data_IF_972449521134
#
_entry.id   IF_972449521134
#
_cell.length_a   1.000
_cell.length_b   1.000
_cell.length_c   1.000
_cell.angle_alpha   90.00
_cell.angle_beta   90.00
_cell.angle_gamma   90.00
#
_symmetry.space_group_name_H-M   'P 1'
#
loop_
_entity.id
_entity.type
_entity.pdbx_description
1 polymer ?
#
# COMPACT_ATOMS: atom_id res chain seq x y z
N UNK A 1 -51.91 23.31 24.25
CA UNK A 1 -51.51 21.98 23.61
C UNK A 1 -50.19 21.11 24.65
N UNK A 2 -49.90 20.07 25.26
CA UNK A 2 -48.95 19.59 26.03
C UNK A 2 -47.62 19.73 25.25
N UNK A 3 -46.85 20.45 26.08
CA UNK A 3 -45.20 20.89 25.64
C UNK A 3 -44.69 19.57 25.44
N UNK A 4 -44.46 19.38 23.72
CA UNK A 4 -43.90 18.16 23.27
C UNK A 4 -42.32 17.35 24.01
N UNK A 5 -42.86 16.21 24.80
CA UNK A 5 -41.49 15.80 24.96
C UNK A 5 -40.09 16.16 24.53
N UNK A 6 -39.20 16.38 25.29
CA UNK A 6 -37.59 16.32 24.26
C UNK A 6 -37.20 14.78 24.25
N UNK A 7 -37.93 13.99 25.00
CA UNK A 7 -37.47 12.55 24.77
C UNK A 7 -36.85 12.14 23.70
N UNK A 8 -35.96 11.76 22.86
CA UNK A 8 -35.86 11.63 21.44
C UNK A 8 -34.73 12.48 20.48
N UNK A 9 -34.79 13.79 21.27
CA UNK A 9 -34.04 15.08 20.30
C UNK A 9 -32.36 14.10 20.40
N UNK A 10 -31.97 14.74 19.75
CA UNK A 10 -30.35 14.96 18.99
C UNK A 10 -29.80 15.66 20.28
N UNK A 11 -28.49 15.60 20.61
CA UNK A 11 -28.13 16.49 21.62
C UNK A 11 -28.17 18.06 21.01
N UNK A 12 -27.90 17.97 19.61
CA UNK A 12 -27.41 19.55 19.16
C UNK A 12 -29.26 20.17 19.17
N UNK A 13 -30.22 19.36 18.96
CA UNK A 13 -31.79 20.25 19.64
C UNK A 13 -32.26 20.38 20.44
N UNK A 14 -31.82 19.40 21.60
CA UNK A 14 -32.11 19.80 22.60
C UNK A 14 -31.26 21.03 23.64
N UNK A 15 -30.28 21.50 22.83
CA UNK A 15 -29.59 22.54 23.29
C UNK A 15 -29.99 23.38 22.52
N UNK A 16 -30.69 23.37 21.00
CA UNK A 16 -31.50 24.43 20.68
C UNK A 16 -32.66 25.16 21.79
N UNK A 17 -33.35 23.95 22.20
CA UNK A 17 -34.32 23.91 22.84
C UNK A 17 -34.19 24.80 24.00
N UNK A 18 -33.40 24.05 25.02
CA UNK A 18 -33.06 24.44 26.24
C UNK A 18 -32.45 26.11 26.41
N UNK A 19 -31.71 26.45 25.38
CA UNK A 19 -30.96 27.55 25.56
C UNK A 19 -32.11 28.85 25.02
N UNK A 20 -32.85 28.07 24.12
CA UNK A 20 -34.31 29.56 23.78
C UNK A 20 -34.79 29.34 24.64
N UNK A 21 -35.65 28.18 25.74
CA UNK A 21 -36.61 28.11 26.54
C UNK A 21 -35.77 28.88 27.62
N UNK A 22 -34.48 29.03 28.17
CA UNK A 22 -33.31 29.82 28.96
C UNK A 22 -33.47 31.28 28.69
N UNK A 23 -33.38 31.71 27.43
CA UNK A 23 -33.41 33.12 26.66
C UNK A 23 -34.26 33.82 27.07
N UNK A 24 -36.03 33.31 27.00
CA UNK A 24 -36.97 33.70 27.00
C UNK A 24 -38.01 33.65 28.53
N UNK A 25 -36.87 33.15 29.61
CA UNK A 25 -37.45 33.09 30.83
C UNK A 25 -37.38 35.07 31.22
N UNK A 26 -38.55 35.04 31.98
CA UNK A 26 -38.76 36.46 32.47
C UNK A 26 -38.55 37.61 31.38
N UNK A 27 -38.69 37.66 29.99
CA UNK A 27 -39.05 38.22 29.24
C UNK A 27 -39.95 38.62 28.51
N UNK A 28 -40.48 40.10 28.72
CA UNK A 28 -41.73 40.49 27.93
C UNK A 28 -42.01 40.30 26.33
N UNK A 29 -43.27 39.48 25.98
CA UNK A 29 -43.26 39.44 24.81
C UNK A 29 -44.11 40.44 24.14
N UNK A 30 -43.27 41.41 23.04
CA UNK A 30 -43.08 42.38 22.19
C UNK A 30 -45.02 42.81 21.88
N UNK A 31 -45.35 41.54 21.27
CA UNK A 31 -47.02 41.68 21.36
C UNK A 31 -48.08 42.02 21.85
N UNK A 32 -47.28 41.22 23.35
CA UNK A 32 -49.31 41.09 24.32
C UNK A 32 -48.40 42.07 25.43
N UNK A 33 -47.39 42.65 25.74
CA UNK A 33 -47.14 43.51 27.07
C UNK A 33 -46.82 42.58 28.42
N UNK A 34 -46.69 41.04 28.19
CA UNK A 34 -46.90 40.28 29.13
C UNK A 34 -45.97 39.42 28.93
N UNK A 35 -44.94 38.62 30.66
CA UNK A 35 -44.17 38.25 30.48
C UNK A 35 -44.67 36.54 29.64
N UNK A 36 -43.12 36.20 29.07
CA UNK A 36 -43.68 34.51 28.01
C UNK A 36 -44.04 33.90 29.04
N UNK A 37 -45.09 33.14 28.73
CA UNK A 37 -45.05 31.55 29.43
C UNK A 37 -44.57 30.17 29.30
N UNK A 38 -44.49 29.72 29.66
CA UNK A 38 -43.66 28.30 29.73
C UNK A 38 -43.94 27.61 28.45
N UNK A 39 -45.72 27.94 28.26
CA UNK A 39 -46.18 26.96 27.02
C UNK A 39 -46.10 28.20 25.78
N UNK A 40 -45.44 29.20 25.37
CA UNK A 40 -45.62 30.36 24.50
C UNK A 40 -43.48 30.22 24.52
N UNK A 41 -42.86 29.64 25.83
CA UNK A 41 -41.66 29.46 25.40
C UNK A 41 -41.42 28.42 24.90
N UNK A 42 -42.47 27.10 25.40
CA UNK A 42 -42.00 25.89 25.03
C UNK A 42 -42.28 26.27 22.91
N UNK A 43 -43.24 26.92 22.35
CA UNK A 43 -43.54 26.48 21.31
C UNK A 43 -42.70 27.49 20.60
N UNK A 44 -41.91 28.59 20.64
CA UNK A 44 -40.73 29.42 20.26
C UNK A 44 -39.69 28.69 20.17
N UNK A 45 -39.08 27.69 21.31
CA UNK A 45 -38.11 26.76 21.17
C UNK A 45 -38.25 25.45 20.31
N UNK A 46 -39.70 25.20 20.23
CA UNK A 46 -39.61 24.13 19.06
C UNK A 46 -39.90 24.40 17.55
N UNK A 47 -40.37 25.78 17.68
CA UNK A 47 -39.99 26.53 16.57
C UNK A 47 -38.86 26.48 15.78
N UNK A 48 -37.88 26.79 16.80
CA UNK A 48 -36.69 26.83 16.44
C UNK A 48 -35.78 25.81 16.36
N UNK A 49 -35.90 24.46 16.77
CA UNK A 49 -35.80 23.24 16.56
C UNK A 49 -36.39 23.12 14.69
N UNK A 50 -37.33 23.04 14.50
CA UNK A 50 -38.12 22.64 13.76
C UNK A 50 -37.39 23.36 12.33
N UNK A 51 -36.82 24.74 12.31
CA UNK A 51 -36.07 25.51 11.94
C UNK A 51 -34.50 24.91 10.63
N UNK A 52 -33.73 23.78 12.07
CA UNK A 52 -32.97 23.27 11.40
C UNK A 52 -32.47 21.81 12.04
N UNK A 53 -33.88 21.34 12.59
CA UNK A 53 -34.01 19.78 11.92
C UNK A 53 -35.78 19.65 11.70
N UNK A 54 -35.30 18.26 10.91
CA UNK A 54 -36.71 17.84 10.51
C UNK A 54 -36.74 16.04 11.04
N UNK A 55 -37.88 15.80 10.63
CA UNK A 55 -38.30 14.00 10.98
C UNK A 55 -37.78 13.81 9.44
N UNK A 56 -37.41 12.60 9.58
CA UNK A 56 -36.98 11.66 9.04
C UNK A 56 -37.25 9.74 9.26
N UNK A 57 -38.13 8.91 9.06
CA UNK A 57 -38.41 7.86 9.47
C UNK A 57 -38.36 7.73 10.98
N UNK A 58 -38.83 8.82 11.56
CA UNK A 58 -39.06 8.53 12.83
C UNK A 58 -37.84 9.29 13.61
N UNK A 59 -36.49 9.54 13.37
CA UNK A 59 -35.38 10.38 13.53
C UNK A 59 -35.43 11.63 13.11
N UNK A 60 -34.61 12.61 13.98
CA UNK A 60 -34.64 13.79 13.64
C UNK A 60 -33.30 14.22 12.56
N UNK A 61 -33.25 14.38 11.80
CA UNK A 61 -32.05 15.14 10.79
C UNK A 61 -32.27 16.40 10.43
N UNK A 62 -30.69 16.90 10.81
CA UNK A 62 -30.64 18.19 10.49
C UNK A 62 -31.22 18.73 9.16
N UNK A 63 -31.49 19.77 9.13
CA UNK A 63 -32.22 20.37 7.43
C UNK A 63 -30.63 21.44 7.42
N UNK A 64 -30.36 20.65 6.19
CA UNK A 64 -28.58 20.99 5.62
C UNK A 64 -29.00 22.23 4.86
N UNK A 65 -29.14 23.24 5.53
CA UNK A 65 -28.99 24.99 4.94
C UNK A 65 -27.28 25.15 4.95
N UNK A 66 -26.81 24.76 3.41
CA UNK A 66 -25.65 24.78 2.79
C UNK A 66 -24.54 24.36 3.03
N UNK A 67 -24.64 23.08 3.53
CA UNK A 67 -23.03 22.11 3.70
C UNK A 67 -22.53 22.17 2.21
N UNK A 68 -23.76 22.31 1.35
CA UNK A 68 -23.37 21.53 -0.25
C UNK A 68 -22.32 22.10 -0.99
N UNK A 69 -22.23 23.36 -0.51
CA UNK A 69 -21.28 24.42 -1.56
C UNK A 69 -19.48 24.34 -0.78
N UNK A 70 -20.11 24.11 0.10
CA UNK A 70 -18.32 24.49 1.14
C UNK A 70 -17.59 23.04 0.79
N UNK A 71 -17.95 22.11 1.07
CA UNK A 71 -17.19 21.12 0.94
C UNK A 71 -17.05 20.29 -0.19
N UNK A 72 -18.12 20.88 -1.07
CA UNK A 72 -17.87 20.69 -2.48
C UNK A 72 -16.68 21.07 -3.25
N UNK A 73 -16.73 22.59 -3.01
CA UNK A 73 -15.73 23.22 -3.29
C UNK A 73 -14.06 22.99 -2.85
N UNK A 74 -14.31 22.69 -1.70
CA UNK A 74 -13.15 22.11 -0.82
C UNK A 74 -12.68 20.69 -1.11
N UNK A 75 -13.57 20.11 -1.48
CA UNK A 75 -13.11 18.71 -1.79
C UNK A 75 -12.61 18.77 -3.83
N UNK A 76 -13.18 19.58 -4.00
CA UNK A 76 -13.23 19.99 -5.64
C UNK A 76 -11.74 20.63 -6.10
N UNK A 77 -10.86 21.39 -5.02
CA UNK A 77 -9.65 22.19 -4.49
C UNK A 77 -8.66 20.80 -4.59
N UNK A 78 -8.79 20.09 -3.40
CA UNK A 78 -8.32 19.07 -2.61
C UNK A 78 -7.81 18.07 -4.06
N UNK A 79 -8.72 17.77 -4.43
CA UNK A 79 -8.63 16.33 -5.85
C UNK A 79 -7.87 17.55 -7.19
N UNK A 80 -8.12 18.75 -7.30
CA UNK A 80 -7.35 19.36 -8.30
C UNK A 80 -5.69 19.43 -7.87
N UNK A 81 -5.37 20.00 -6.39
CA UNK A 81 -4.80 19.74 -5.86
C UNK A 81 -3.88 18.46 -5.80
N UNK A 82 -4.25 17.13 -5.74
CA UNK A 82 -3.52 15.96 -5.86
C UNK A 82 -3.42 15.60 -7.34
N UNK A 83 -4.34 15.91 -8.07
CA UNK A 83 -3.91 15.70 -10.13
C UNK A 83 -2.86 16.60 -10.00
N UNK A 84 -2.38 17.83 -9.70
CA UNK A 84 -1.31 18.52 -9.94
C UNK A 84 0.02 17.82 -9.58
N UNK A 85 -0.65 17.16 -8.15
CA UNK A 85 1.05 16.37 -7.60
C UNK A 85 1.01 15.06 -8.79
N UNK A 86 0.07 14.55 -8.96
CA UNK A 86 0.46 13.21 -9.69
C UNK A 86 0.80 13.77 -10.93
N UNK A 87 0.91 14.86 -11.68
CA UNK A 87 0.79 15.33 -13.23
C UNK A 87 2.07 15.79 -12.62
N UNK A 88 2.79 16.13 -11.96
CA UNK A 88 4.24 16.66 -11.58
C UNK A 88 5.61 15.47 -11.41
N UNK A 89 4.67 14.15 -10.16
CA UNK A 89 5.43 12.99 -10.52
C UNK A 89 5.02 12.22 -11.38
N UNK A 90 4.58 12.32 -12.44
CA UNK A 90 4.31 11.70 -14.07
C UNK A 90 5.79 12.03 -14.40
N UNK A 91 5.38 13.53 -14.97
CA UNK A 91 6.69 14.50 -15.38
C UNK A 91 8.08 13.72 -15.11
N UNK A 92 8.26 13.74 -13.94
CA UNK A 92 9.59 13.31 -13.14
C UNK A 92 10.16 11.88 -13.85
N UNK A 93 9.35 11.05 -13.36
CA UNK A 93 9.63 9.87 -13.65
C UNK A 93 9.28 9.49 -14.87
N UNK A 94 8.82 10.60 -16.06
CA UNK A 94 9.32 10.29 -17.97
C UNK A 94 10.77 10.31 -18.45
N UNK A 95 11.11 11.61 -17.46
CA UNK A 95 12.10 12.15 -17.33
C UNK A 95 13.64 11.10 -16.62
N UNK A 96 13.21 10.58 -15.73
CA UNK A 96 14.00 9.68 -15.08
C UNK A 96 14.47 8.54 -15.80
N UNK A 97 12.59 7.94 -16.37
CA UNK A 97 12.84 6.68 -17.77
C UNK A 97 13.45 7.13 -19.23
N UNK A 98 13.76 8.84 -19.53
CA UNK A 98 14.33 9.00 -20.64
C UNK A 98 16.15 8.89 -20.35
N UNK A 99 16.37 8.77 -19.16
CA UNK A 99 17.61 9.23 -18.09
C UNK A 99 18.64 7.72 -18.81
N UNK A 100 17.13 7.30 -18.15
CA UNK A 100 17.94 5.11 -17.78
C UNK A 100 17.88 5.03 -19.60
N UNK A 101 16.98 4.99 -20.49
CA UNK A 101 16.99 4.80 -22.24
C UNK A 101 18.35 5.25 -22.29
N UNK A 102 18.93 6.52 -22.21
CA UNK A 102 20.15 6.69 -22.62
C UNK A 102 20.99 6.20 -22.26
N UNK A 103 21.53 5.74 -20.93
CA UNK A 103 22.69 4.98 -20.66
C UNK A 103 22.62 3.67 -20.57
N UNK A 104 21.62 3.19 -21.10
CA UNK A 104 21.03 1.53 -21.59
C UNK A 104 21.71 1.64 -22.68
N UNK A 105 21.20 2.74 -23.59
CA UNK A 105 21.42 2.64 -25.38
C UNK A 105 23.13 2.56 -25.45
N UNK A 106 23.96 3.41 -24.52
CA UNK A 106 25.07 3.97 -24.05
C UNK A 106 25.70 2.37 -23.69
N UNK A 107 25.43 1.63 -22.69
CA UNK A 107 25.72 0.42 -22.47
C UNK A 107 25.94 -0.87 -23.67
N UNK A 108 24.40 -0.63 -24.33
CA UNK A 108 24.51 -1.70 -25.84
C UNK A 108 25.22 -1.48 -26.81
N UNK A 109 26.02 -0.15 -26.99
CA UNK A 109 26.67 0.03 -27.78
C UNK A 109 28.35 -0.08 -27.42
N UNK A 110 28.73 0.14 -26.40
CA UNK A 110 29.39 -0.28 -25.73
C UNK A 110 29.99 -1.70 -25.44
N UNK A 111 29.09 -2.84 -25.30
CA UNK A 111 28.99 -3.82 -25.66
C UNK A 111 28.78 -4.51 -26.81
N UNK A 112 28.39 -3.95 -27.66
CA UNK A 112 28.35 -4.01 -29.22
C UNK A 112 29.93 -3.89 -29.75
N UNK A 113 30.60 -3.28 -29.47
CA UNK A 113 31.90 -2.45 -29.58
C UNK A 113 32.53 -3.51 -29.35
N UNK A 114 32.57 -3.77 -27.93
CA UNK A 114 33.51 -4.76 -27.31
C UNK A 114 33.51 -6.40 -28.07
N UNK A 115 31.94 -6.90 -28.83
CA UNK A 115 32.17 -7.90 -29.54
C UNK A 115 32.57 -7.80 -30.72
N UNK A 116 32.30 -7.18 -31.33
CA UNK A 116 33.38 -6.51 -32.49
C UNK A 116 35.00 -6.72 -32.62
N UNK A 117 35.19 -6.56 -31.46
CA UNK A 117 36.75 -6.60 -31.37
C UNK A 117 37.16 -7.92 -30.79
N UNK A 118 36.42 -8.62 -30.49
CA UNK A 118 36.84 -10.04 -30.52
C UNK A 118 36.33 -11.05 -31.89
N UNK A 119 35.53 -10.58 -32.25
CA UNK A 119 34.88 -11.20 -33.48
C UNK A 119 36.24 -11.21 -34.75
N UNK A 120 36.97 -10.04 -34.34
CA UNK A 120 38.83 -9.99 -35.54
C UNK A 120 40.07 -11.04 -35.20
N UNK A 121 39.61 -11.70 -33.42
CA UNK A 121 40.64 -12.83 -33.23
C UNK A 121 40.11 -13.94 -32.58
N UNK A 122 39.20 -15.27 -33.35
CA UNK A 122 38.92 -16.11 -33.07
C UNK A 122 39.88 -17.41 -32.20
N UNK A 123 40.71 -17.35 -31.76
CA UNK A 123 42.00 -18.10 -31.59
C UNK A 123 41.98 -18.00 -30.30
N UNK A 124 42.18 -19.43 -29.69
CA UNK A 124 42.24 -19.26 -28.37
C UNK A 124 43.69 -19.34 -27.90
N UNK A 125 44.76 -18.39 -26.97
CA UNK A 125 45.79 -18.19 -26.68
C UNK A 125 46.78 -19.52 -26.18
N UNK A 126 44.97 -20.48 -25.52
CA UNK A 126 45.89 -21.75 -25.01
C UNK A 126 46.33 -22.59 -25.68
N UNK A 127 45.39 -23.25 -26.69
CA UNK A 127 45.50 -24.24 -27.68
C UNK A 127 45.09 -23.99 -28.94
N UNK A 128 45.17 -22.75 -30.01
CA UNK A 128 44.97 -22.07 -30.88
C UNK A 128 43.31 -23.04 -31.81
N UNK A 129 42.38 -23.32 -31.08
CA UNK A 129 41.32 -23.96 -31.14
C UNK A 129 40.60 -22.39 -31.79
N UNK A 130 39.31 -22.70 -32.77
CA UNK A 130 38.16 -21.74 -33.27
C UNK A 130 37.35 -21.06 -31.95
N UNK A 131 37.46 -19.92 -31.85
CA UNK A 131 36.71 -19.83 -30.54
C UNK A 131 34.91 -19.42 -30.81
N UNK A 132 33.90 -20.11 -30.62
CA UNK A 132 32.58 -19.90 -30.70
C UNK A 132 31.79 -18.97 -29.28
N UNK A 133 32.72 -19.47 -28.34
CA UNK A 133 32.30 -18.72 -26.64
C UNK A 133 33.52 -18.70 -26.05
N UNK A 134 32.87 -17.72 -25.23
CA UNK A 134 33.91 -17.15 -23.19
C UNK A 134 34.52 -18.83 -23.18
N UNK A 135 34.16 -19.46 -23.23
CA UNK A 135 35.03 -21.02 -22.67
C UNK A 135 35.16 -21.59 -24.61
N UNK A 136 36.70 -21.76 -24.12
CA UNK A 136 37.31 -22.74 -25.65
C UNK A 136 36.69 -24.23 -25.21
N UNK A 137 35.73 -24.91 -26.00
CA UNK A 137 35.54 -25.94 -25.84
C UNK A 137 36.77 -27.34 -25.94
N UNK A 138 38.05 -26.92 -26.39
CA UNK A 138 38.92 -27.92 -26.14
C UNK A 138 39.90 -28.29 -24.83
N UNK A 139 40.21 -27.06 -24.60
CA UNK A 139 40.89 -26.87 -23.20
C UNK A 139 40.36 -26.01 -22.05
N UNK A 140 38.70 -26.15 -21.80
CA UNK A 140 37.97 -25.35 -21.14
C UNK A 140 39.25 -24.32 -20.53
N UNK A 141 39.82 -23.17 -21.30
CA UNK A 141 40.43 -22.28 -20.81
C UNK A 141 39.16 -20.95 -20.44
N UNK A 142 38.94 -20.41 -19.55
CA UNK A 142 38.10 -19.30 -19.49
C UNK A 142 38.77 -17.95 -19.94
N UNK A 143 38.57 -17.55 -21.11
CA UNK A 143 38.86 -16.09 -21.69
C UNK A 143 38.45 -15.36 -20.77
N UNK A 144 39.85 -14.56 -20.10
CA UNK A 144 39.38 -13.47 -19.03
C UNK A 144 38.37 -12.54 -20.07
N UNK A 145 37.15 -12.11 -19.29
CA UNK A 145 36.62 -10.73 -19.50
C UNK A 145 37.69 -9.23 -19.37
N UNK A 146 37.34 -8.35 -19.97
CA UNK A 146 38.20 -7.07 -19.67
C UNK A 146 37.78 -6.43 -19.15
N UNK A 147 39.00 -6.15 -18.05
CA UNK A 147 39.02 -5.60 -16.58
C UNK A 147 37.45 -4.55 -16.55
N UNK A 148 38.15 -3.88 -17.84
CA UNK A 148 36.62 -2.56 -17.83
C UNK A 148 34.92 -3.49 -17.49
N UNK A 149 35.17 -4.53 -18.32
CA UNK A 149 33.23 -4.83 -17.75
C UNK A 149 33.37 -6.12 -16.84
N UNK A 150 35.03 -5.96 -15.72
CA UNK A 150 34.42 -7.13 -14.52
C UNK A 150 34.21 -5.93 -13.82
N UNK A 151 34.32 -4.70 -13.80
CA UNK A 151 34.55 -3.52 -12.69
C UNK A 151 33.13 -3.16 -12.91
N UNK A 152 32.18 -3.20 -14.01
CA UNK A 152 30.52 -2.63 -13.79
C UNK A 152 29.98 -3.83 -12.92
N UNK A 153 30.14 -5.35 -12.77
CA UNK A 153 30.08 -6.10 -12.19
C UNK A 153 29.81 -6.10 -10.72
N UNK A 154 30.82 -5.29 -10.25
CA UNK A 154 31.52 -5.89 -8.98
C UNK A 154 30.89 -4.56 -8.15
N UNK A 155 31.03 -3.30 -8.81
CA UNK A 155 30.85 -1.82 -8.53
C UNK A 155 29.14 -1.44 -8.58
N UNK A 156 28.40 -1.82 -7.71
CA UNK A 156 27.31 -1.00 -7.26
C UNK A 156 26.41 -1.83 -6.58
N UNK A 157 26.08 -3.33 -6.43
CA UNK A 157 25.06 -3.76 -6.39
C UNK A 157 25.03 -4.62 -4.79
N UNK A 158 26.17 -4.19 -4.45
CA UNK A 158 26.07 -4.86 -2.59
C UNK A 158 25.50 -3.60 -1.99
N UNK A 159 24.74 -2.35 -1.76
CA UNK A 159 24.48 -1.81 -0.58
C UNK A 159 22.85 -0.83 -1.58
N UNK A 160 22.56 -1.20 -2.09
CA UNK A 160 21.03 -0.60 -2.79
C UNK A 160 19.88 -1.23 -2.08
N UNK A 161 19.61 -0.08 -0.97
CA UNK A 161 18.12 -0.63 -0.23
C UNK A 161 17.28 0.31 -1.36
N UNK A 162 16.34 -0.26 -2.71
CA UNK A 162 15.56 0.45 -3.19
C UNK A 162 14.31 0.81 -1.85
N UNK A 163 14.58 2.01 -2.15
CA UNK A 163 12.80 2.40 -1.49
C UNK A 163 12.04 1.45 -2.03
N UNK A 164 11.20 1.05 -1.26
CA UNK A 164 9.40 0.33 -1.51
C UNK A 164 8.60 1.85 -1.64
N UNK A 165 9.04 2.39 -2.81
CA UNK A 165 8.54 3.82 -3.30
C UNK A 165 6.80 3.53 -4.29
N UNK A 166 7.07 2.33 -5.24
CA UNK A 166 5.64 1.82 -5.58
C UNK A 166 4.53 1.54 -4.45
N UNK A 167 4.85 1.30 -4.07
CA UNK A 167 2.98 1.34 -2.69
C UNK A 167 3.15 2.66 -2.30
N UNK A 168 2.07 2.76 -2.35
CA UNK A 168 1.01 4.35 -2.11
C UNK A 168 0.17 4.07 -0.84
N UNK A 169 1.12 3.01 0.02
CA UNK A 169 0.40 3.31 1.66
C UNK A 169 0.02 4.45 2.11
N UNK A 170 -0.79 5.14 1.80
CA UNK A 170 -1.34 6.74 1.92
C UNK A 170 -1.98 6.56 3.69
N UNK A 171 -1.43 7.95 4.31
CA UNK A 171 -1.30 7.99 5.88
C UNK A 171 -2.56 7.42 6.23
N UNK A 172 -4.16 7.81 5.46
CA UNK A 172 -5.58 8.03 5.39
C UNK A 172 -5.91 6.81 6.23
N UNK A 173 -4.80 5.34 5.75
CA UNK A 173 -5.33 4.27 5.92
C UNK A 173 -4.79 4.07 7.75
N UNK A 174 -4.32 4.81 8.79
CA UNK A 174 -4.14 5.00 9.90
C UNK A 174 -4.98 5.40 11.17
N UNK A 175 -6.60 5.59 10.43
CA UNK A 175 -7.54 6.30 11.49
C UNK A 175 -7.59 5.34 12.79
N UNK A 176 -7.40 4.50 13.18
CA UNK A 176 -7.23 4.03 14.63
C UNK A 176 -6.28 3.18 15.05
N UNK A 177 -5.37 4.00 14.63
CA UNK A 177 -3.78 3.54 15.74
C UNK A 177 -3.63 1.69 14.93
N UNK A 178 -3.75 1.32 14.07
CA UNK A 178 -3.21 0.87 13.13
C UNK A 178 -1.80 0.36 12.90
N UNK A 179 -0.61 -0.87 13.18
CA UNK A 179 0.73 -0.56 12.28
C UNK A 179 0.27 -0.34 11.59
N UNK A 180 1.41 -0.01 10.38
CA UNK A 180 1.58 -0.14 9.00
C UNK A 180 2.85 -0.50 8.85
N UNK A 181 2.98 -1.92 7.90
CA UNK A 181 4.12 -2.42 7.46
C UNK A 181 4.62 -2.85 5.51
N UNK A 182 5.27 -2.42 5.42
CA UNK A 182 5.86 -2.75 3.98
C UNK A 182 6.43 -3.29 3.63
N UNK A 183 6.92 -4.57 2.46
CA UNK A 183 7.87 -5.55 2.48
C UNK A 183 8.06 -5.78 1.47
N UNK A 184 8.54 -7.15 1.33
CA UNK A 184 8.95 -8.16 0.07
C UNK A 184 7.81 -9.41 0.51
N UNK A 185 6.55 -9.99 0.15
CA UNK A 185 6.32 -11.00 0.14
C UNK A 185 6.72 -12.39 -0.30
N UNK A 186 7.31 -12.13 -1.56
CA UNK A 186 8.41 -13.53 -2.40
C UNK A 186 8.54 -12.30 -3.19
N UNK A 187 9.73 -13.15 -3.54
CA UNK A 187 10.45 -13.10 -4.42
C UNK A 187 10.94 -13.95 -5.58
N UNK A 188 11.22 -13.98 -7.02
CA UNK A 188 11.66 -15.30 -7.31
C UNK A 188 12.44 -16.21 -7.45
N UNK A 189 12.60 -17.25 -7.25
CA UNK A 189 13.57 -18.18 -6.51
C UNK A 189 12.88 -19.59 -6.48
N UNK A 190 14.10 -20.46 -5.91
CA UNK A 190 13.03 -21.84 -5.58
C UNK A 190 13.25 -22.04 -4.11
N UNK A 191 12.14 -22.30 -3.06
CA UNK A 191 11.32 -22.66 -2.15
C UNK A 191 11.29 -23.75 -1.93
N UNK A 192 11.45 -24.70 -0.50
CA UNK A 192 11.36 -26.22 -0.67
C UNK A 192 11.41 -26.70 -1.87
N UNK A 193 12.41 -26.13 -2.65
CA UNK A 193 12.40 -27.44 -4.06
C UNK A 193 11.76 -26.96 -4.95
N UNK A 194 10.09 -26.10 -5.00
CA UNK A 194 9.68 -25.35 -5.87
C UNK A 194 9.74 -24.03 -6.22
N UNK A 195 10.59 -24.28 -7.81
CA UNK A 195 10.60 -22.80 -8.52
C UNK A 195 9.32 -22.27 -8.46
N UNK A 196 9.18 -20.60 -8.12
CA UNK A 196 8.70 -19.47 -8.65
C UNK A 196 9.10 -18.53 -9.81
N UNK A 197 8.43 -18.96 -11.05
CA UNK A 197 8.88 -17.86 -12.11
C UNK A 197 8.54 -16.47 -12.06
N UNK A 198 8.69 -15.43 -12.53
CA UNK A 198 8.46 -14.32 -12.41
C UNK A 198 7.33 -13.86 -12.89
N UNK A 199 7.11 -14.83 -14.23
CA UNK A 199 5.58 -14.72 -14.55
C UNK A 199 4.24 -15.16 -13.71
N UNK A 200 4.79 -15.60 -13.18
CA UNK A 200 3.76 -16.47 -11.89
C UNK A 200 3.35 -15.20 -11.20
N UNK A 201 4.18 -15.05 -10.34
CA UNK A 201 4.25 -13.72 -9.62
C UNK A 201 3.76 -12.56 -9.62
N UNK A 202 4.09 -12.19 -10.80
CA UNK A 202 3.23 -10.93 -11.46
C UNK A 202 1.66 -11.57 -11.38
N UNK A 203 1.00 -12.76 -11.78
CA UNK A 203 -0.19 -12.92 -11.67
C UNK A 203 -0.96 -13.45 -9.97
N UNK A 204 0.20 -13.67 -8.90
CA UNK A 204 -0.03 -14.21 -7.63
C UNK A 204 -0.13 -12.37 -7.12
N UNK A 205 0.24 -11.65 -7.34
CA UNK A 205 0.45 -10.40 -6.78
C UNK A 205 -1.20 -9.86 -6.44
N UNK A 206 -1.69 -9.90 -7.56
CA UNK A 206 -2.98 -8.87 -7.02
C UNK A 206 -3.86 -9.57 -6.60
N UNK A 207 -3.70 -11.05 -6.47
CA UNK A 207 -4.63 -12.61 -5.08
C UNK A 207 -4.25 -12.02 -3.76
N UNK A 208 -3.15 -11.66 -3.24
CA UNK A 208 -2.91 -10.99 -2.00
C UNK A 208 -3.51 -10.31 -1.37
N UNK A 209 -4.17 -9.08 -1.97
CA UNK A 209 -4.46 -8.14 -1.38
C UNK A 209 -6.12 -8.47 -0.85
N UNK A 210 -6.25 -8.28 0.65
CA UNK A 210 -7.43 -8.50 1.61
C UNK A 210 -6.79 -9.89 1.94
N UNK A 211 -6.22 -10.80 1.85
CA UNK A 211 -5.80 -12.03 2.13
C UNK A 211 -5.55 -11.40 4.03
N UNK A 212 -6.01 -12.48 4.72
CA UNK A 212 -5.09 -12.01 6.31
C UNK A 212 -3.66 -12.03 6.36
N UNK A 213 -3.44 -11.54 8.05
CA UNK A 213 -2.04 -11.17 7.88
C UNK A 213 -2.42 -11.81 9.30
N UNK A 214 -1.29 -12.95 9.14
CA UNK A 214 -1.20 -14.04 10.21
C UNK A 214 -0.04 -13.83 11.39
N UNK A 215 0.63 -15.14 12.37
CA UNK A 215 1.33 -15.51 13.08
C UNK A 215 1.51 -16.57 12.44
N UNK A 216 2.83 -16.44 12.29
CA UNK A 216 3.74 -18.49 12.30
C UNK A 216 3.14 -19.55 11.49
N UNK A 217 1.80 -18.98 10.58
CA UNK A 217 0.98 -19.86 9.53
C UNK A 217 0.26 -20.53 10.82
N UNK A 218 -0.08 -20.53 12.08
CA UNK A 218 -1.19 -20.61 12.48
C UNK A 218 -2.51 -20.53 11.86
N UNK A 219 -3.28 -21.99 12.12
CA UNK A 219 -4.83 -22.05 11.64
C UNK A 219 -5.52 -21.13 12.86
N UNK A 220 -7.04 -20.54 12.53
CA UNK A 220 -7.40 -20.16 13.35
C UNK A 220 -7.88 -19.22 13.48
N UNK A 221 -8.84 -18.63 13.84
CA UNK A 221 -9.29 -17.09 14.19
C UNK A 221 -8.10 -16.50 14.37
N UNK A 222 -7.94 -16.79 15.93
CA UNK A 222 -7.13 -16.06 16.56
C UNK A 222 -5.71 -15.27 16.58
N UNK A 223 -5.57 -16.21 14.78
CA UNK A 223 -3.67 -15.83 14.63
C UNK A 223 -4.16 -14.94 13.45
N UNK A 224 -4.80 -14.30 13.33
CA UNK A 224 -5.56 -13.14 12.45
C UNK A 224 -4.37 -11.39 13.15
N UNK A 225 -3.44 -11.26 12.94
CA UNK A 225 -3.27 -10.03 14.06
C UNK A 225 -3.64 -9.12 12.75
N UNK A 226 -4.07 -9.06 11.25
CA UNK A 226 -3.78 -7.71 9.97
C UNK A 226 -4.51 -8.07 9.15
N UNK A 227 -4.49 -7.29 7.54
CA UNK A 227 -4.78 -7.22 7.02
C UNK A 227 -4.05 -7.08 5.50
N UNK A 228 -3.97 -7.48 4.42
CA UNK A 228 -2.66 -6.89 3.57
C UNK A 228 -3.90 -6.05 2.67
N UNK A 229 -3.24 -4.64 2.88
CA UNK A 229 -4.16 -3.83 1.61
C UNK A 229 -3.95 -3.56 0.52
N UNK A 230 -2.16 -3.48 0.23
CA UNK A 230 -1.73 -3.25 -0.78
C UNK A 230 -0.95 -4.44 -1.39
N UNK A 231 -0.81 -4.68 -2.77
CA UNK A 231 0.46 -5.75 -3.29
C UNK A 231 0.34 -5.47 -4.79
N UNK A 232 1.63 -5.32 -4.76
CA UNK A 232 1.96 -5.00 -6.36
C UNK A 232 3.56 -6.13 -6.70
N UNK A 233 3.20 -6.28 -7.83
CA UNK A 233 4.52 -6.91 -8.74
C UNK A 233 5.68 -5.83 -9.00
N UNK A 234 7.19 -6.17 -8.40
CA UNK A 234 7.88 -5.39 -9.00
C UNK A 234 8.82 -5.77 -9.17
N UNK A 235 8.87 -5.90 -11.04
CA UNK A 235 9.48 -6.07 -12.15
C UNK A 235 11.42 -5.91 -11.83
N UNK A 236 11.78 -4.40 -11.31
CA UNK A 236 13.01 -4.30 -10.97
C UNK A 236 13.53 -5.59 -9.81
N UNK A 237 12.89 -6.09 -8.90
CA UNK A 237 13.27 -6.76 -7.50
C UNK A 237 13.08 -7.96 -7.87
N UNK A 238 11.89 -8.60 -9.23
CA UNK A 238 11.52 -9.74 -9.31
C UNK A 238 10.11 -10.16 -8.51
N UNK A 239 10.12 -9.83 -7.50
CA UNK A 239 9.57 -9.75 -6.48
C UNK A 239 7.81 -9.10 -5.99
N UNK A 240 6.69 -9.81 -5.17
CA UNK A 240 5.47 -8.97 -5.02
C UNK A 240 5.87 -8.72 -3.40
N UNK A 241 5.70 -6.78 -4.14
CA UNK A 241 5.99 -5.98 -2.73
C UNK A 241 4.32 -6.09 -2.31
N UNK A 242 4.02 -5.56 -0.75
CA UNK A 242 2.90 -5.84 -0.07
C UNK A 242 3.36 -5.00 1.13
N UNK A 243 1.86 -3.95 1.22
CA UNK A 243 1.26 -3.17 2.72
C UNK A 243 0.12 -4.13 3.38
N UNK A 244 0.75 -3.85 4.59
CA UNK A 244 -0.25 -4.29 5.73
C UNK A 244 -0.69 -3.90 6.98
N UNK A 245 -1.80 -3.94 7.40
CA UNK A 245 -1.95 -3.13 8.70
C UNK A 245 -2.46 -4.36 9.56
N UNK A 246 -1.45 -3.92 10.70
CA UNK A 246 -1.88 -4.68 11.90
C UNK A 246 -2.72 -4.30 13.01
N UNK A 247 -3.54 -4.78 13.49
CA UNK A 247 -4.68 -4.06 14.21
C UNK A 247 -4.14 -5.06 15.66
N UNK A 248 -3.90 -6.29 15.89
CA UNK A 248 -3.72 -7.03 17.02
C UNK A 248 -2.15 -6.12 17.67
N UNK A 249 -2.54 -6.13 19.00
CA UNK A 249 -1.53 -5.07 19.59
C UNK A 249 -0.41 -5.87 20.22
N UNK A 250 -0.23 -7.26 20.31
CA UNK A 250 0.93 -8.41 20.52
C UNK A 250 1.67 -8.47 18.90
N UNK A 251 1.04 -8.36 17.77
CA UNK A 251 1.59 -8.28 16.88
C UNK A 251 2.65 -7.03 16.76
N UNK A 252 1.94 -5.73 16.96
CA UNK A 252 2.65 -4.18 16.87
C UNK A 252 3.40 -4.45 18.03
N UNK A 253 3.48 -4.86 19.15
CA UNK A 253 4.34 -4.92 19.98
C UNK A 253 5.84 -5.77 19.21
N UNK A 254 5.82 -7.19 18.65
CA UNK A 254 6.62 -7.82 17.99
C UNK A 254 7.51 -7.02 17.12
N UNK A 255 6.81 -6.82 16.06
CA UNK A 255 7.64 -6.06 15.23
C UNK A 255 8.38 -4.63 15.66
N UNK A 256 7.26 -3.65 16.39
CA UNK A 256 8.30 -2.58 16.97
C UNK A 256 9.59 -2.75 17.21
N UNK A 257 9.82 -4.16 18.62
CA UNK A 257 10.58 -4.66 18.94
C UNK A 257 11.77 -5.01 18.12
N UNK A 258 10.95 -5.19 16.82
CA UNK A 258 12.08 -5.99 15.59
C UNK A 258 12.43 -7.76 16.54
N UNK A 259 11.69 -7.79 17.02
CA UNK A 259 11.77 -9.49 17.09
C UNK A 259 11.05 -10.21 16.26
N UNK A 260 10.27 -9.45 15.18
CA UNK A 260 9.21 -10.07 13.76
C UNK A 260 10.00 -9.02 12.86
N UNK A 261 11.05 -9.29 12.24
CA UNK A 261 10.91 -8.29 10.77
C UNK A 261 11.01 -9.00 9.39
N UNK A 262 10.03 -10.13 9.39
CA UNK A 262 9.86 -11.30 8.45
C UNK A 262 8.78 -11.38 8.18
N UNK A 263 8.54 -11.86 6.72
CA UNK A 263 7.06 -12.43 6.57
C UNK A 263 7.17 -13.64 5.62
N UNK A 264 6.10 -14.83 5.18
CA UNK A 264 6.17 -15.66 4.78
C UNK A 264 4.79 -15.91 4.00
N UNK A 265 4.60 -15.96 2.46
CA UNK A 265 3.72 -15.84 2.13
C UNK A 265 3.04 -17.34 1.79
N UNK A 266 1.56 -17.56 2.35
CA UNK A 266 0.73 -19.02 1.84
C UNK A 266 0.53 -18.98 0.48
N UNK A 267 0.59 -19.81 -0.14
CA UNK A 267 0.30 -19.72 -1.42
C UNK A 267 -0.26 -21.17 -1.79
N UNK A 268 -1.94 -21.26 -2.35
CA UNK A 268 -2.41 -22.44 -2.94
C UNK A 268 -1.44 -22.61 -5.00
N UNK A 269 -0.76 -23.88 -5.15
CA UNK A 269 0.19 -23.62 -6.06
C UNK A 269 -0.40 -24.68 -6.97
N UNK A 270 -0.46 -24.47 -8.47
CA UNK A 270 -0.27 -25.56 -9.24
C UNK A 270 0.90 -26.00 -10.27
N UNK A 271 1.29 -26.99 -9.87
CA UNK A 271 2.90 -27.38 -10.79
C UNK A 271 2.94 -28.01 -11.93
N UNK A 272 4.60 -27.93 -12.78
CA UNK A 272 4.65 -28.55 -13.66
C UNK A 272 5.96 -28.80 -13.45
N UNK A 273 6.21 -30.32 -13.91
CA UNK A 273 7.57 -31.04 -13.89
C UNK A 273 8.35 -30.06 -14.73
N UNK A 274 9.53 -29.81 -14.42
CA UNK A 274 10.55 -29.21 -15.89
C UNK A 274 12.29 -30.01 -14.77
N UNK A 275 12.50 -29.88 -15.68
CA UNK A 275 14.12 -30.17 -16.16
C UNK A 275 15.13 -29.60 -14.66
N UNK A 276 14.46 -28.95 -14.01
CA UNK A 276 15.19 -28.22 -12.86
C UNK A 276 14.44 -28.34 -11.51
N UNK A 277 13.42 -29.31 -11.75
CA UNK A 277 12.00 -29.62 -10.91
C UNK A 277 10.64 -29.16 -11.21
N UNK A 278 10.11 -29.15 -10.18
CA UNK A 278 8.89 -28.79 -9.93
C UNK A 278 8.72 -27.49 -10.36
N UNK A 279 8.03 -26.65 -11.10
CA UNK A 279 7.72 -25.45 -11.66
C UNK A 279 6.53 -24.85 -11.48
N UNK A 280 6.25 -23.74 -10.76
CA UNK A 280 4.69 -23.42 -10.42
C UNK A 280 4.42 -22.50 -11.66
N UNK A 281 3.38 -22.90 -11.95
CA UNK A 281 2.61 -22.26 -13.53
C UNK A 281 1.36 -21.31 -13.30
N UNK A 282 0.47 -21.86 -12.29
CA UNK A 282 -0.60 -21.47 -11.65
C UNK A 282 -0.46 -21.00 -10.05
N UNK A 283 -0.93 -20.07 -9.06
CA UNK A 283 -0.80 -20.00 -7.94
C UNK A 283 -1.89 -18.70 -7.60
N UNK A 284 -2.45 -19.14 -6.05
CA UNK A 284 -3.38 -17.71 -5.36
C UNK A 284 -2.60 -17.46 -3.94
N UNK A 285 -2.78 -16.80 -3.75
CA UNK A 285 -2.10 -16.30 -1.82
C UNK A 285 -3.16 -16.75 -1.45
N UNK A 286 -3.39 -17.35 -0.11
CA UNK A 286 -4.19 -17.54 0.94
C UNK A 286 -3.67 -16.64 2.12
N UNK A 287 -2.66 -16.41 2.71
CA UNK A 287 -2.48 -16.02 3.50
C UNK A 287 -0.80 -15.53 3.46
N UNK A 288 -0.79 -14.23 4.42
CA UNK A 288 0.76 -13.82 4.71
C UNK A 288 0.75 -13.66 6.01
N UNK A 289 1.98 -14.28 6.69
CA UNK A 289 2.52 -14.36 8.23
C UNK A 289 3.79 -14.14 8.48
N UNK A 290 3.49 -13.39 9.06
CA UNK A 290 4.48 -12.64 10.08
C UNK A 290 5.12 -14.31 10.98
N UNK A 291 6.80 -14.21 10.43
CA UNK A 291 7.82 -15.20 10.89
C UNK A 291 9.03 -14.89 11.30
N UNK A 292 9.72 -15.87 12.15
CA UNK A 292 10.97 -15.33 12.86
C UNK A 292 11.97 -16.01 11.78
N UNK A 293 11.72 -17.31 10.78
CA UNK A 293 12.53 -17.90 9.92
C UNK A 293 11.78 -17.98 8.75
N UNK A 294 11.78 -17.29 7.79
CA UNK A 294 11.03 -17.34 6.65
C UNK A 294 12.15 -18.12 5.50
N UNK A 295 11.79 -18.87 4.42
CA UNK A 295 11.60 -19.52 3.42
C UNK A 295 12.66 -18.54 2.33
N UNK A 296 11.88 -17.34 2.24
CA UNK A 296 12.14 -16.68 1.81
C UNK A 296 13.26 -15.42 2.41
N UNK A 297 14.31 -15.66 1.95
CA UNK A 297 15.53 -14.26 3.23
C UNK A 297 15.48 -13.04 3.08
N UNK A 298 15.20 -12.90 1.82
CA UNK A 298 14.86 -11.00 1.47
C UNK A 298 13.09 -10.49 1.69
N UNK A 299 12.35 -12.16 2.22
CA UNK A 299 11.17 -11.45 2.51
C UNK A 299 11.16 -10.81 3.75
N UNK A 300 11.78 -9.54 3.95
CA UNK A 300 11.89 -8.68 4.96
C UNK A 300 10.54 -7.21 4.81
N UNK A 301 10.42 -6.90 6.53
CA UNK A 301 9.52 -5.97 6.51
C UNK A 301 9.66 -4.91 7.22
N UNK A 302 9.56 -3.21 6.80
CA UNK A 302 9.91 -1.92 7.09
C UNK A 302 8.24 -1.62 8.13
N UNK A 303 8.18 -0.73 9.14
CA UNK A 303 7.66 0.23 9.69
C UNK A 303 7.44 1.39 8.44
N UNK A 304 6.27 1.68 8.18
CA UNK A 304 5.89 2.58 7.52
C UNK A 304 5.66 3.71 8.63
N UNK A 305 7.08 4.46 9.43
CA UNK A 305 6.63 5.56 10.42
C UNK A 305 5.29 6.62 9.93
N UNK A 306 4.63 6.91 10.55
CA UNK A 306 3.60 8.05 11.08
C UNK A 306 4.59 9.06 11.20
#
# INVERSE_FOLDING_TARGET
MPVASIQGLPDRAKNIFESTMRSLKGKMNPRTGRIFTDEERGQIAWSAVKRKFRMQGGVWVPINQNLGNTIFAQTVLLQNMKLKELQKKEKRNVLVLNRLKKEFGELKSKVENSRKQYADHPICPSCNAELNHVICPECTHHIPFPESTQQFSKQKFSKVRYPIEKLTVTEELSENGDLIIKGIALQEGVYKGIFYPREVLEKIAPTLIGVPLRFDHLKGIESIGGKVVESVYDSARRAILFGAKIFDDKAKRLVKEKLIDSVSIGVEVETVNSTNGPTVYSGEAKELSLVEDPACKTCKIEIVNN
#
